data_IF_152235366001
#
_entry.id   IF_152235366001
#
_cell.length_a   1.000
_cell.length_b   1.000
_cell.length_c   1.000
_cell.angle_alpha   90.00
_cell.angle_beta   90.00
_cell.angle_gamma   90.00
#
_symmetry.space_group_name_H-M   'P 1'
#
loop_
_entity.id
_entity.type
_entity.pdbx_description
1 polymer ?
#
# COMPACT_ATOMS: atom_id res chain seq x y z
N UNK A 1 -21.13 -41.25 1.52
CA UNK A 1 -22.74 -41.31 1.15
C UNK A 1 -23.21 -40.43 2.30
N UNK A 2 -24.51 -39.49 2.59
CA UNK A 2 -24.81 -37.83 3.24
C UNK A 2 -23.83 -36.95 2.24
N UNK A 3 -24.38 -36.29 1.53
CA UNK A 3 -25.70 -35.32 1.54
C UNK A 3 -25.51 -34.63 2.36
N UNK A 4 -26.67 -33.02 1.82
CA UNK A 4 -27.31 -32.01 2.35
C UNK A 4 -26.19 -30.93 1.85
N UNK A 5 -26.61 -29.59 1.40
CA UNK A 5 -27.83 -29.57 0.84
C UNK A 5 -27.62 -27.86 0.09
N UNK A 6 -28.14 -27.65 -1.26
CA UNK A 6 -28.17 -26.90 -1.85
C UNK A 6 -28.78 -25.63 -1.47
N UNK A 7 -28.42 -24.36 -1.07
CA UNK A 7 -29.17 -23.65 -0.44
C UNK A 7 -28.94 -22.26 -1.97
N UNK A 8 -29.83 -22.26 -3.00
CA UNK A 8 -29.89 -21.38 -4.15
C UNK A 8 -30.26 -20.09 -3.42
N UNK A 9 -28.94 -18.81 -3.38
CA UNK A 9 -30.10 -17.52 -3.43
C UNK A 9 -29.66 -16.96 -4.68
N UNK A 10 -30.89 -16.96 -5.15
CA UNK A 10 -30.88 -16.32 -6.96
C UNK A 10 -31.04 -14.86 -6.38
N UNK A 11 -30.80 -14.13 -7.39
CA UNK A 11 -31.00 -12.47 -8.14
C UNK A 11 -31.20 -10.97 -7.02
N UNK A 12 -29.42 -10.04 -7.62
CA UNK A 12 -30.33 -9.32 -8.00
C UNK A 12 -28.77 -8.56 -9.02
N UNK A 13 -29.54 -8.59 -9.79
CA UNK A 13 -29.08 -7.97 -11.83
C UNK A 13 -29.20 -6.97 -11.28
N UNK A 14 -28.21 -5.74 -10.93
CA UNK A 14 -28.70 -4.31 -11.08
C UNK A 14 -27.68 -3.56 -12.48
N UNK A 15 -28.52 -3.51 -13.44
CA UNK A 15 -27.69 -2.72 -14.04
C UNK A 15 -27.80 -1.10 -14.46
N UNK A 16 -26.97 -0.83 -13.87
CA UNK A 16 -26.86 1.22 -14.22
C UNK A 16 -26.22 1.68 -15.09
N UNK A 17 -26.69 1.77 -16.21
CA UNK A 17 -25.56 2.55 -17.56
C UNK A 17 -25.48 4.21 -16.73
N UNK A 18 -24.22 4.25 -16.54
CA UNK A 18 -23.65 5.92 -16.57
C UNK A 18 -22.87 6.21 -17.69
N UNK A 19 -24.28 7.41 -18.44
CA UNK A 19 -23.90 7.55 -19.75
C UNK A 19 -22.41 8.09 -20.01
N UNK A 20 -22.04 8.27 -21.21
CA UNK A 20 -20.99 9.08 -21.52
C UNK A 20 -21.01 10.61 -21.82
N UNK A 21 -20.11 11.22 -21.78
CA UNK A 21 -20.61 12.43 -22.03
C UNK A 21 -18.42 13.10 -22.17
N UNK A 22 -18.36 12.80 -23.27
CA UNK A 22 -17.39 13.33 -24.23
C UNK A 22 -17.74 14.66 -25.21
N UNK A 23 -17.08 15.92 -23.70
CA UNK A 23 -16.89 17.21 -24.81
C UNK A 23 -15.32 17.72 -24.40
N UNK A 24 -14.62 17.63 -25.45
CA UNK A 24 -13.24 18.14 -25.23
C UNK A 24 -13.51 19.69 -25.37
N UNK A 25 -13.12 20.56 -25.34
CA UNK A 25 -12.06 22.08 -25.21
C UNK A 25 -11.29 22.85 -24.83
N UNK A 26 -10.26 22.44 -25.92
CA UNK A 26 -9.00 23.07 -25.61
C UNK A 26 -9.04 24.67 -24.92
N UNK A 27 -7.71 24.69 -24.03
CA UNK A 27 -7.17 26.34 -23.96
C UNK A 27 -6.06 25.95 -24.15
N UNK A 28 -5.28 26.81 -25.02
CA UNK A 28 -4.28 27.08 -24.76
C UNK A 28 -4.08 28.32 -24.22
N UNK A 29 -3.16 28.08 -22.92
CA UNK A 29 -2.47 29.55 -22.66
C UNK A 29 -0.62 29.04 -22.27
N UNK A 30 0.13 30.27 -22.61
CA UNK A 30 1.17 30.13 -22.67
C UNK A 30 1.24 31.07 -21.20
N UNK A 31 2.83 31.19 -21.19
CA UNK A 31 3.35 32.64 -20.94
C UNK A 31 2.97 32.58 -18.98
N UNK A 32 4.21 32.35 -18.11
CA UNK A 32 5.21 33.21 -17.82
C UNK A 32 5.68 32.48 -16.22
N UNK A 33 6.90 32.09 -16.55
CA UNK A 33 8.23 31.39 -15.33
C UNK A 33 8.73 33.63 -14.60
N UNK A 34 8.42 33.09 -13.29
CA UNK A 34 9.01 34.41 -12.33
C UNK A 34 10.51 33.69 -12.31
N UNK A 35 11.57 34.76 -12.34
CA UNK A 35 12.85 34.39 -12.52
C UNK A 35 13.49 35.00 -11.39
N UNK A 36 13.18 34.08 -9.96
CA UNK A 36 13.44 34.26 -8.87
C UNK A 36 14.88 34.58 -8.74
N UNK A 37 15.60 35.41 -8.64
CA UNK A 37 17.23 35.19 -8.16
C UNK A 37 17.16 34.23 -6.89
N UNK A 38 17.88 33.30 -6.46
CA UNK A 38 18.13 32.40 -5.05
C UNK A 38 19.62 33.45 -5.16
N UNK A 39 19.38 33.78 -3.81
CA UNK A 39 20.78 34.14 -3.29
C UNK A 39 21.00 33.85 -1.91
N UNK A 40 21.76 32.80 -2.42
CA UNK A 40 22.49 31.73 -1.66
C UNK A 40 23.23 32.24 -0.09
N UNK A 41 22.09 31.96 1.23
CA UNK A 41 23.06 32.36 1.96
C UNK A 41 23.48 31.27 2.67
N UNK A 42 25.10 30.91 2.96
CA UNK A 42 26.17 30.03 3.30
C UNK A 42 25.91 29.98 4.90
N UNK A 43 24.90 28.71 4.90
CA UNK A 43 24.30 28.64 6.36
C UNK A 43 25.45 26.90 5.86
N UNK A 44 25.59 27.21 7.24
CA UNK A 44 26.85 25.83 7.94
C UNK A 44 26.34 24.49 7.71
N UNK A 45 26.51 23.66 6.84
CA UNK A 45 26.55 22.07 7.16
C UNK A 45 27.00 21.62 8.21
N UNK A 46 26.12 21.05 9.21
CA UNK A 46 25.89 20.39 10.30
C UNK A 46 25.38 19.61 9.73
N UNK A 47 25.70 18.14 9.52
CA UNK A 47 25.70 16.87 8.77
C UNK A 47 24.44 16.20 9.82
N UNK A 48 23.59 16.84 9.87
CA UNK A 48 22.22 16.26 10.18
C UNK A 48 22.23 14.77 9.69
N UNK A 49 22.40 13.74 10.79
CA UNK A 49 22.26 12.06 10.26
C UNK A 49 20.51 11.97 9.92
N UNK A 50 20.76 11.92 8.69
CA UNK A 50 19.61 11.67 8.04
C UNK A 50 18.49 10.36 8.41
N UNK A 51 18.13 10.50 9.80
CA UNK A 51 17.16 9.79 9.95
C UNK A 51 16.39 9.09 9.12
N UNK A 52 16.13 8.19 8.90
CA UNK A 52 15.64 7.37 7.50
C UNK A 52 14.05 6.85 8.22
N UNK A 53 13.35 8.32 7.75
CA UNK A 53 11.79 8.10 8.35
C UNK A 53 11.16 6.94 7.73
N UNK A 54 10.49 5.80 8.06
CA UNK A 54 9.86 4.58 7.05
C UNK A 54 9.05 5.30 7.30
N UNK A 55 7.98 5.33 6.24
CA UNK A 55 6.42 5.67 5.78
C UNK A 55 6.46 4.04 4.89
N UNK A 56 4.95 3.38 5.42
CA UNK A 56 4.70 2.68 4.62
C UNK A 56 4.07 3.45 3.40
N UNK A 57 3.59 2.11 1.80
CA UNK A 57 3.07 2.64 0.67
C UNK A 57 2.68 1.27 0.25
N UNK A 58 1.78 1.68 -1.03
CA UNK A 58 1.04 0.30 -1.38
C UNK A 58 2.41 -0.62 -1.90
N UNK A 59 3.61 -0.52 -2.30
CA UNK A 59 4.44 -1.22 -2.58
C UNK A 59 5.53 -0.88 -1.70
N UNK A 60 6.99 -1.94 -0.86
CA UNK A 60 7.28 -1.80 -0.26
C UNK A 60 8.94 -2.70 -0.43
N UNK A 61 10.33 -2.65 -0.30
CA UNK A 61 10.99 -3.34 -0.32
C UNK A 61 11.48 -3.98 0.66
N UNK A 62 11.83 -4.52 1.06
CA UNK A 62 12.30 -5.78 1.88
C UNK A 62 14.06 -5.56 1.94
N UNK A 63 14.69 -6.28 2.91
CA UNK A 63 15.91 -6.13 3.37
C UNK A 63 16.73 -6.90 2.59
N UNK A 64 15.92 -8.39 1.92
CA UNK A 64 16.36 -9.23 0.91
C UNK A 64 16.40 -8.52 -0.25
N UNK A 65 16.07 -7.41 -0.49
CA UNK A 65 15.72 -7.00 -2.43
C UNK A 65 14.42 -7.36 -2.46
N UNK A 66 13.70 -8.31 -2.07
CA UNK A 66 12.23 -8.25 -2.20
C UNK A 66 10.96 -7.30 -2.25
N UNK A 67 9.85 -7.59 -3.20
CA UNK A 67 9.23 -6.80 -3.13
C UNK A 67 7.84 -7.14 -2.64
N UNK A 68 6.95 -6.41 -1.66
CA UNK A 68 5.57 -6.60 -1.27
C UNK A 68 4.77 -5.24 -1.52
N UNK A 69 3.36 -5.97 -2.39
CA UNK A 69 2.57 -4.82 -3.23
C UNK A 69 1.20 -5.46 -2.58
N UNK A 70 0.72 -4.30 -1.79
CA UNK A 70 -0.52 -4.04 -1.35
C UNK A 70 -1.64 -4.20 -2.43
N UNK A 71 -2.33 -5.27 -3.08
CA UNK A 71 -3.06 -5.26 -3.93
C UNK A 71 -4.86 -5.12 -3.18
N UNK A 72 -5.25 -3.91 -3.19
CA UNK A 72 -6.56 -3.21 -2.14
C UNK A 72 -7.56 -3.79 -2.92
N UNK A 73 -7.53 -3.92 -4.51
CA UNK A 73 -8.75 -4.48 -4.99
C UNK A 73 -8.82 -5.63 -4.74
N UNK A 74 -7.92 -6.24 -5.39
CA UNK A 74 -8.30 -8.19 -4.86
C UNK A 74 -8.10 -8.11 -3.48
N UNK A 75 -7.59 -7.46 -2.58
CA UNK A 75 -7.96 -7.98 -0.91
C UNK A 75 -6.05 -8.86 -0.73
N UNK A 76 -5.06 -8.35 -1.37
CA UNK A 76 -4.41 -9.27 -1.25
C UNK A 76 -2.91 -8.86 -1.21
N UNK A 77 -1.72 -9.14 -0.67
CA UNK A 77 -0.37 -9.29 -0.23
C UNK A 77 0.10 -9.93 -1.89
N UNK A 78 1.05 -9.22 -2.71
CA UNK A 78 2.44 -10.28 -3.24
C UNK A 78 3.34 -9.90 -2.49
N UNK A 79 3.74 -10.97 -3.24
CA UNK A 79 5.73 -11.18 -2.50
C UNK A 79 6.10 -11.61 -3.46
N UNK A 80 7.05 -10.36 -4.20
CA UNK A 80 7.87 -11.09 -5.33
C UNK A 80 9.34 -10.89 -5.18
N UNK A 81 10.20 -11.90 -6.18
CA UNK A 81 11.09 -12.27 -6.16
C UNK A 81 11.84 -11.01 -6.41
N UNK A 82 13.07 -10.08 -6.18
CA UNK A 82 13.89 -8.77 -7.17
C UNK A 82 15.20 -9.58 -7.38
N UNK A 83 15.43 -9.49 -9.14
CA UNK A 83 14.76 -8.58 -9.64
C UNK A 83 13.65 -9.23 -10.17
N UNK A 84 12.70 -9.19 -10.69
CA UNK A 84 11.33 -9.45 -11.22
C UNK A 84 11.79 -9.78 -12.33
N UNK A 85 11.29 -11.13 -12.49
CA UNK A 85 11.42 -11.85 -13.82
C UNK A 85 9.86 -12.48 -14.14
N UNK A 86 9.57 -12.39 -15.34
CA UNK A 86 8.47 -13.68 -15.99
C UNK A 86 8.57 -15.29 -15.80
N UNK A 87 9.74 -15.49 -15.19
CA UNK A 87 9.40 -17.25 -14.74
C UNK A 87 9.59 -16.97 -13.30
N UNK A 88 9.69 -16.39 -12.43
CA UNK A 88 9.27 -16.07 -10.93
C UNK A 88 7.72 -16.18 -10.68
N UNK A 89 7.18 -17.00 -10.22
CA UNK A 89 6.14 -17.11 -9.65
C UNK A 89 5.59 -16.22 -7.99
N UNK A 90 5.12 -15.24 -8.69
CA UNK A 90 4.88 -14.12 -7.05
C UNK A 90 4.10 -15.20 -6.16
N UNK A 91 4.28 -14.69 -5.01
CA UNK A 91 3.78 -15.61 -3.87
C UNK A 91 2.43 -14.38 -3.26
N UNK A 92 1.55 -15.15 -3.36
CA UNK A 92 -0.14 -14.19 -2.91
C UNK A 92 -0.24 -15.02 -1.18
N UNK A 93 -0.76 -14.10 -0.84
CA UNK A 93 -0.90 -13.65 0.31
C UNK A 93 -2.67 -13.47 0.36
N UNK A 94 -3.76 -13.99 0.85
CA UNK A 94 -4.75 -13.82 1.07
C UNK A 94 -5.09 -12.53 2.44
N UNK A 95 -5.42 -11.68 2.28
CA UNK A 95 -6.08 -11.10 3.68
C UNK A 95 -7.20 -10.93 4.40
N UNK A 96 -7.81 -10.52 5.45
CA UNK A 96 -9.09 -10.47 5.44
C UNK A 96 -9.81 -9.28 5.04
N UNK A 97 -9.22 -8.26 4.33
CA UNK A 97 -9.78 -7.00 3.86
C UNK A 97 -8.76 -6.75 3.12
N UNK A 98 -9.30 -5.59 2.21
CA UNK A 98 -8.15 -4.45 1.58
C UNK A 98 -7.21 -4.00 1.84
N UNK A 99 -5.75 -4.38 1.65
CA UNK A 99 -5.07 -3.71 2.30
C UNK A 99 -4.35 -2.24 1.70
N UNK A 100 -3.98 -1.52 2.37
CA UNK A 100 -3.70 -0.12 2.45
C UNK A 100 -2.20 0.23 2.31
N UNK A 101 -1.77 -0.35 2.94
CA UNK A 101 0.05 0.27 3.20
C UNK A 101 0.63 -1.63 3.92
N UNK A 102 2.23 -1.33 2.98
CA UNK A 102 2.65 -2.11 3.75
C UNK A 102 3.97 -1.79 4.08
N UNK A 103 4.57 -2.04 5.13
CA UNK A 103 5.78 -1.47 5.87
C UNK A 103 6.55 -2.64 6.49
N UNK A 104 7.76 -2.92 5.57
CA UNK A 104 8.62 -4.16 6.21
C UNK A 104 9.22 -3.15 7.13
N UNK A 105 9.73 -4.15 8.54
CA UNK A 105 10.50 -3.78 9.39
C UNK A 105 11.25 -4.68 10.01
N UNK A 106 12.41 -4.97 10.16
CA UNK A 106 13.64 -6.72 9.84
C UNK A 106 12.65 -7.47 9.63
N UNK A 107 12.40 -8.13 10.61
CA UNK A 107 11.53 -9.60 10.43
C UNK A 107 10.13 -9.99 10.14
N UNK A 108 9.85 -8.69 10.71
CA UNK A 108 8.17 -7.74 10.34
C UNK A 108 7.60 -7.44 9.30
N UNK A 109 6.21 -7.93 9.07
CA UNK A 109 5.80 -6.60 8.07
C UNK A 109 4.65 -6.53 8.72
N UNK A 110 4.19 -5.10 8.69
CA UNK A 110 2.96 -4.40 9.14
C UNK A 110 2.18 -4.01 8.19
N UNK A 111 0.95 -4.19 8.12
CA UNK A 111 0.12 -4.07 6.68
C UNK A 111 -1.19 -3.35 7.53
N UNK A 112 -1.64 -2.18 7.03
CA UNK A 112 -2.99 -1.91 7.27
C UNK A 112 -4.35 -2.39 6.18
N UNK A 113 -5.13 -2.55 6.60
CA UNK A 113 -6.71 -3.31 5.98
C UNK A 113 -7.65 -2.29 6.52
N UNK A 114 -8.02 -1.28 5.41
CA UNK A 114 -9.15 -0.73 5.78
C UNK A 114 -9.97 -0.87 6.29
N UNK A 115 -10.66 -1.93 5.73
CA UNK A 115 -12.02 -2.86 5.97
C UNK A 115 -11.39 -4.07 6.15
N UNK A 116 -11.50 -4.11 7.27
CA UNK A 116 -11.90 -4.19 8.75
C UNK A 116 -11.37 -3.03 9.79
N UNK A 117 -10.95 -2.11 9.53
CA UNK A 117 -9.63 -1.40 10.05
C UNK A 117 -8.32 -1.88 11.05
N UNK A 118 -7.93 -2.22 10.60
CA UNK A 118 -6.99 -3.32 11.33
C UNK A 118 -5.50 -2.77 10.60
N UNK A 119 -4.48 -3.21 11.73
CA UNK A 119 -3.29 -3.42 11.61
C UNK A 119 -2.98 -5.16 11.85
N UNK A 120 -2.29 -5.17 10.71
CA UNK A 120 -1.47 -6.55 10.70
C UNK A 120 -0.23 -6.41 10.82
N UNK A 121 0.36 -7.68 11.52
CA UNK A 121 1.79 -7.60 11.68
C UNK A 121 1.97 -8.93 11.43
N UNK A 122 2.90 -9.16 10.25
CA UNK A 122 3.13 -10.75 9.59
C UNK A 122 4.71 -11.14 10.27
N UNK A 123 5.07 -12.04 10.33
CA UNK A 123 6.52 -12.81 10.34
C UNK A 123 7.45 -12.63 9.01
N UNK A 124 8.46 -13.18 8.80
CA UNK A 124 9.38 -13.29 7.56
C UNK A 124 8.56 -13.96 6.65
N UNK A 125 8.00 -15.05 7.27
CA UNK A 125 7.34 -15.78 6.16
C UNK A 125 5.97 -15.29 5.70
N UNK A 126 5.47 -14.50 6.19
CA UNK A 126 4.40 -13.50 5.45
C UNK A 126 3.35 -14.51 6.53
N UNK A 127 2.81 -15.51 7.65
CA UNK A 127 2.01 -15.70 8.63
C UNK A 127 1.53 -14.66 9.24
N UNK A 128 0.17 -14.46 9.82
CA UNK A 128 -0.12 -13.23 10.69
C UNK A 128 0.06 -13.71 12.57
N UNK A 129 1.05 -12.51 13.13
CA UNK A 129 1.29 -13.24 13.57
C UNK A 129 0.84 -12.36 14.85
N UNK A 130 0.12 -10.95 14.93
CA UNK A 130 -0.97 -10.35 15.39
C UNK A 130 -1.79 -9.07 14.46
N UNK A 131 -2.79 -8.87 15.20
CA UNK A 131 -3.61 -8.32 14.73
C UNK A 131 -4.26 -7.01 15.83
N UNK A 132 -4.24 -6.16 15.84
CA UNK A 132 -4.43 -4.72 16.05
C UNK A 132 -5.85 -4.04 15.48
N UNK A 133 -6.99 -3.61 16.25
CA UNK A 133 -7.86 -2.88 15.81
C UNK A 133 -6.97 -1.14 15.39
N UNK A 134 -7.19 -0.79 13.93
CA UNK A 134 -7.40 0.57 14.01
C UNK A 134 -8.82 1.53 14.52
N UNK A 135 -8.70 2.63 14.67
CA UNK A 135 -9.14 3.83 14.28
C UNK A 135 -9.81 3.85 12.54
N UNK A 136 -11.16 3.91 12.28
CA UNK A 136 -11.50 3.86 10.87
C UNK A 136 -10.94 5.18 10.24
N UNK A 137 -10.55 5.96 10.89
CA UNK A 137 -9.49 7.60 10.05
C UNK A 137 -8.10 7.13 10.08
N UNK A 138 -7.22 5.76 10.80
CA UNK A 138 -6.37 5.66 10.51
C UNK A 138 -5.53 5.39 8.66
N UNK A 139 -5.07 6.47 8.35
CA UNK A 139 -4.57 6.14 6.53
C UNK A 139 -3.01 5.80 6.39
N UNK A 140 -2.40 5.92 7.85
CA UNK A 140 -0.86 5.75 7.43
C UNK A 140 -0.44 5.03 8.30
N UNK A 141 0.81 4.62 8.17
CA UNK A 141 1.60 3.89 8.69
C UNK A 141 3.04 4.74 8.73
N UNK A 142 3.32 4.62 9.91
CA UNK A 142 5.02 5.35 10.07
C UNK A 142 5.42 4.59 11.23
N UNK A 143 7.24 4.55 11.02
CA UNK A 143 7.43 4.05 12.10
C UNK A 143 8.57 4.96 12.80
N UNK A 144 9.17 4.87 14.38
CA UNK A 144 10.52 5.50 14.64
C UNK A 144 11.44 4.94 14.50
N UNK A 145 12.84 5.75 14.41
CA UNK A 145 13.92 4.78 13.70
C UNK A 145 14.23 3.91 14.65
N UNK A 146 14.73 3.96 15.76
CA UNK A 146 14.53 2.93 16.95
C UNK A 146 13.39 1.93 16.86
N UNK A 147 12.48 2.20 16.37
CA UNK A 147 11.59 1.00 15.79
C UNK A 147 10.36 1.12 17.09
N UNK A 148 10.64 1.74 18.75
CA UNK A 148 9.59 1.71 19.40
C UNK A 148 8.55 2.22 18.94
N UNK A 149 7.47 1.56 19.20
CA UNK A 149 5.81 2.13 18.41
C UNK A 149 5.26 2.49 20.07
#
# INVERSE_FOLDING_TARGET
MNRWGHLLVAMAWGCLLFACDRRGSSSTEASSAPTVSARASSASAQKAQLVEQRSGGSIARRADGSLLVADEDRGVLWALAAPVSETSSPQRIDLPGPPSQVLPLGALTLVTIRAPSLLLVLDEALHEVRRTPLPADAWGLAVTPDGTT
#
